data_IF_900802251582
#
_entry.id   IF_900802251582
#
_cell.length_a   1.000
_cell.length_b   1.000
_cell.length_c   1.000
_cell.angle_alpha   90.00
_cell.angle_beta   90.00
_cell.angle_gamma   90.00
#
_symmetry.space_group_name_H-M   'P 1'
#
loop_
_entity.id
_entity.type
_entity.pdbx_description
1 polymer ?
#
# COMPACT_ATOMS: atom_id res chain seq x y z
N UNK A 1 5.62 -7.51 -38.39
CA UNK A 1 5.08 -7.23 -36.82
C UNK A 1 5.95 -8.00 -36.25
N UNK A 2 6.73 -7.49 -35.11
CA UNK A 2 7.22 -7.96 -33.87
C UNK A 2 6.09 -8.45 -33.22
N UNK A 3 6.18 -9.86 -32.89
CA UNK A 3 5.54 -10.26 -31.67
C UNK A 3 6.11 -9.77 -30.34
N UNK A 4 5.27 -8.94 -29.62
CA UNK A 4 5.70 -8.45 -28.21
C UNK A 4 6.64 -9.21 -27.15
N UNK A 5 7.78 -9.32 -26.97
CA UNK A 5 8.21 -10.27 -26.03
C UNK A 5 7.66 -9.99 -24.20
N UNK A 6 6.65 -11.31 -24.22
CA UNK A 6 6.10 -11.10 -22.98
C UNK A 6 7.48 -12.00 -21.71
N UNK A 7 7.53 -11.00 -20.69
CA UNK A 7 8.08 -11.81 -19.97
C UNK A 7 7.34 -11.64 -18.06
N UNK A 8 7.85 -12.79 -17.48
CA UNK A 8 7.84 -12.97 -16.27
C UNK A 8 7.48 -11.62 -15.09
N UNK A 9 6.71 -11.19 -14.50
CA UNK A 9 6.48 -9.79 -13.76
C UNK A 9 6.73 -10.90 -12.08
N UNK A 10 7.91 -10.03 -11.41
CA UNK A 10 7.52 -10.46 -10.14
C UNK A 10 6.82 -9.60 -9.06
N UNK A 11 6.26 -8.93 -9.65
CA UNK A 11 5.26 -8.15 -8.95
C UNK A 11 4.21 -8.77 -9.30
N UNK A 12 3.92 -9.37 -9.81
CA UNK A 12 2.15 -10.26 -9.98
C UNK A 12 2.02 -11.79 -10.30
N UNK A 13 3.51 -12.58 -11.00
CA UNK A 13 3.49 -13.65 -11.61
C UNK A 13 3.52 -13.68 -12.72
N UNK A 14 3.21 -12.74 -13.57
CA UNK A 14 2.19 -12.92 -15.08
C UNK A 14 3.18 -12.79 -15.86
N UNK A 15 3.11 -12.75 -17.16
CA UNK A 15 3.60 -13.04 -18.02
C UNK A 15 3.25 -11.35 -18.34
N UNK A 16 4.25 -10.74 -18.95
CA UNK A 16 4.11 -9.11 -18.90
C UNK A 16 4.72 -8.40 -19.67
N UNK A 17 4.01 -7.06 -20.41
CA UNK A 17 5.08 -6.45 -21.35
C UNK A 17 5.72 -5.56 -20.38
N UNK A 18 6.90 -5.38 -21.92
CA UNK A 18 8.21 -4.52 -20.97
C UNK A 18 7.82 -3.21 -20.40
N UNK A 19 6.64 -2.45 -20.39
CA UNK A 19 5.77 -1.37 -20.34
C UNK A 19 5.28 -1.56 -19.10
N UNK A 20 4.62 -3.01 -19.31
CA UNK A 20 3.95 -2.78 -17.17
C UNK A 20 5.14 -3.40 -16.33
N UNK A 21 6.38 -3.98 -16.79
CA UNK A 21 7.59 -4.03 -15.95
C UNK A 21 8.19 -2.70 -15.72
N UNK A 22 8.28 -2.25 -16.94
CA UNK A 22 8.95 -0.98 -17.08
C UNK A 22 8.16 0.21 -15.58
N UNK A 23 6.39 0.06 -15.57
CA UNK A 23 5.80 0.89 -14.68
C UNK A 23 5.92 0.79 -13.67
N UNK A 24 5.99 -0.74 -13.34
CA UNK A 24 5.78 -1.19 -11.97
C UNK A 24 7.54 -0.89 -11.16
N UNK A 25 8.62 -0.82 -11.84
CA UNK A 25 10.07 -0.51 -11.52
C UNK A 25 10.06 1.12 -10.95
N UNK A 26 9.43 1.93 -11.50
CA UNK A 26 9.22 3.03 -11.91
C UNK A 26 8.53 3.43 -10.56
N UNK A 27 7.20 2.91 -10.53
CA UNK A 27 6.72 2.60 -9.03
C UNK A 27 7.34 2.39 -7.65
N UNK A 28 8.07 1.37 -8.23
CA UNK A 28 9.09 1.21 -6.55
C UNK A 28 10.18 2.10 -6.54
N UNK A 29 10.57 2.72 -7.60
CA UNK A 29 11.86 3.69 -7.78
C UNK A 29 10.91 5.13 -6.43
N UNK A 30 9.75 5.18 -6.97
CA UNK A 30 9.41 6.20 -6.48
C UNK A 30 8.82 6.04 -5.01
N UNK A 31 8.05 4.76 -4.35
CA UNK A 31 7.80 4.63 -2.91
C UNK A 31 9.58 4.36 -2.35
N UNK A 32 10.54 3.80 -2.82
CA UNK A 32 11.97 3.59 -2.49
C UNK A 32 12.06 5.05 -1.96
N UNK A 33 12.09 6.07 -2.30
CA UNK A 33 12.39 7.50 -2.38
C UNK A 33 12.08 7.85 -1.22
N UNK A 34 11.13 7.65 -0.50
CA UNK A 34 10.24 8.38 0.66
C UNK A 34 10.23 6.92 1.90
N UNK A 35 11.01 5.93 1.65
CA UNK A 35 11.11 4.90 2.52
C UNK A 35 11.92 5.95 3.39
N UNK A 36 11.25 5.74 4.82
CA UNK A 36 11.82 6.07 6.09
C UNK A 36 12.87 5.11 6.53
N UNK A 37 14.09 5.29 7.17
CA UNK A 37 15.24 4.72 7.92
C UNK A 37 14.81 3.24 8.74
N UNK A 38 13.61 3.83 9.76
CA UNK A 38 12.72 3.30 10.71
C UNK A 38 11.15 3.28 10.15
N UNK A 39 10.46 2.12 10.42
CA UNK A 39 9.15 1.83 9.47
C UNK A 39 8.35 1.74 10.99
N UNK A 40 7.98 2.91 11.48
CA UNK A 40 7.00 2.71 12.39
C UNK A 40 6.00 1.65 12.13
N UNK A 41 4.50 2.30 11.23
CA UNK A 41 3.93 1.53 10.61
C UNK A 41 3.72 1.09 9.15
N UNK A 42 3.57 0.20 8.96
CA UNK A 42 3.48 -0.29 7.57
C UNK A 42 1.85 -0.79 6.63
N UNK A 43 1.39 0.14 6.52
CA UNK A 43 0.03 0.25 5.83
C UNK A 43 -0.12 -0.69 4.75
N UNK A 44 -0.62 -1.93 4.75
CA UNK A 44 -1.00 -2.61 3.72
C UNK A 44 -2.41 -2.99 3.05
N UNK A 45 -2.48 -2.84 1.54
CA UNK A 45 -3.28 -2.88 0.67
C UNK A 45 -2.87 -4.19 0.03
N UNK A 46 -4.25 -4.94 -0.77
CA UNK A 46 -4.36 -5.85 -1.67
C UNK A 46 -3.26 -5.63 -3.08
N UNK A 47 -3.73 -4.74 -3.75
CA UNK A 47 -2.74 -4.45 -4.92
C UNK A 47 -2.74 -2.80 -4.88
N UNK A 48 -1.46 -2.76 -6.07
CA UNK A 48 -1.10 -1.36 -6.50
C UNK A 48 -2.58 -0.71 -7.22
N UNK A 49 -2.74 0.51 -7.45
CA UNK A 49 -4.19 1.08 -7.88
C UNK A 49 -3.27 1.18 -9.37
N UNK A 50 -4.83 0.77 -9.73
CA UNK A 50 -4.30 0.82 -11.54
C UNK A 50 -3.71 2.40 -12.56
N UNK A 51 -3.82 3.49 -11.86
CA UNK A 51 -4.20 5.01 -12.11
C UNK A 51 -2.77 5.52 -11.38
N UNK A 52 -2.04 6.01 -11.93
CA UNK A 52 -0.81 6.83 -11.26
C UNK A 52 -0.83 7.70 -9.99
N UNK A 53 -2.13 8.43 -10.58
CA UNK A 53 -2.49 9.25 -9.94
C UNK A 53 -2.88 8.74 -8.42
N UNK A 54 -3.45 7.36 -8.71
CA UNK A 54 -3.89 7.20 -6.85
C UNK A 54 -2.71 6.43 -6.65
N UNK A 55 -1.39 6.37 -6.94
CA UNK A 55 -0.69 5.59 -6.62
C UNK A 55 0.36 6.70 -5.52
N UNK A 56 -0.11 6.51 -4.14
CA UNK A 56 0.68 7.62 -3.28
C UNK A 56 1.67 8.06 -3.24
N UNK A 57 3.15 7.43 -3.93
CA UNK A 57 4.23 8.14 -4.22
C UNK A 57 4.26 8.59 -5.66
N UNK A 58 3.56 8.90 -6.65
CA UNK A 58 3.14 9.54 -7.67
C UNK A 58 3.84 10.97 -7.64
N UNK A 59 4.51 11.51 -8.19
CA UNK A 59 4.86 12.85 -7.88
C UNK A 59 3.80 13.68 -8.39
N UNK A 60 3.00 13.36 -9.00
CA UNK A 60 1.64 14.18 -9.38
C UNK A 60 0.75 14.20 -7.96
N UNK A 61 -0.42 14.87 -8.53
CA UNK A 61 -1.32 15.34 -6.65
C UNK A 61 -1.95 14.23 -6.64
N UNK A 62 -2.34 14.51 -5.28
CA UNK A 62 -3.06 13.24 -4.95
C UNK A 62 -4.48 13.40 -4.72
N UNK A 63 -5.22 12.38 -5.77
CA UNK A 63 -6.60 12.68 -6.03
C UNK A 63 -6.73 10.89 -5.28
N UNK A 64 -8.32 10.94 -5.78
CA UNK A 64 -8.72 9.38 -4.81
C UNK A 64 -8.32 8.75 -4.11
N UNK A 65 -7.64 7.66 -3.82
CA UNK A 65 -7.46 6.58 -2.25
C UNK A 65 -6.36 7.38 -1.93
N UNK A 66 -4.92 7.53 -2.68
CA UNK A 66 -3.88 8.44 -1.94
C UNK A 66 -4.63 10.04 -1.22
N UNK A 67 -5.29 10.53 -1.69
CA UNK A 67 -5.56 11.80 -1.25
C UNK A 67 -6.23 11.69 -0.26
N UNK A 68 -7.22 10.64 -0.11
CA UNK A 68 -8.34 10.26 1.23
C UNK A 68 -7.78 9.61 2.34
N UNK A 69 -6.33 8.68 2.15
CA UNK A 69 -5.42 8.16 2.80
C UNK A 69 -4.52 9.30 3.72
N UNK A 70 -4.46 10.13 2.42
CA UNK A 70 -3.71 11.42 3.06
C UNK A 70 -4.22 11.87 4.64
N UNK A 71 -5.25 12.17 3.92
CA UNK A 71 -6.65 13.03 4.68
C UNK A 71 -7.01 12.08 5.93
N UNK A 72 -7.31 10.91 5.83
CA UNK A 72 -7.41 9.94 7.20
C UNK A 72 -6.13 9.96 7.91
N UNK A 73 -4.82 10.20 7.80
CA UNK A 73 -3.83 10.23 8.75
C UNK A 73 -3.48 11.75 8.93
N UNK A 74 -4.68 12.78 8.76
CA UNK A 74 -4.19 13.89 8.89
C UNK A 74 -2.97 14.79 8.14
N UNK A 75 -2.91 14.13 7.13
CA UNK A 75 -1.59 14.97 6.66
C UNK A 75 -1.88 16.23 5.95
N UNK A 76 -1.77 17.02 5.69
CA UNK A 76 -2.36 18.19 4.73
C UNK A 76 -1.96 18.15 3.54
N UNK A 77 -2.57 18.34 2.29
CA UNK A 77 -2.00 18.66 1.16
C UNK A 77 -1.93 20.03 0.29
N UNK A 78 -2.84 20.98 0.84
CA UNK A 78 -3.39 22.42 0.55
C UNK A 78 -1.86 23.36 1.09
N UNK A 79 -1.76 23.74 0.04
CA UNK A 79 -0.42 24.92 -0.57
C UNK A 79 0.86 23.79 -0.11
N UNK A 80 0.97 22.60 -0.41
CA UNK A 80 2.38 21.91 -0.41
C UNK A 80 2.44 21.20 -1.78
N UNK A 81 3.39 21.39 -2.28
CA UNK A 81 4.00 20.32 -3.41
C UNK A 81 4.09 18.75 -2.88
N UNK A 82 3.86 17.61 -3.68
CA UNK A 82 3.89 16.09 -3.43
C UNK A 82 4.91 15.76 -2.22
N UNK A 83 5.96 16.59 -3.06
CA UNK A 83 7.12 16.06 -2.07
C UNK A 83 7.54 16.29 -0.52
N UNK A 84 6.74 18.06 -0.06
CA UNK A 84 6.91 18.20 0.92
C UNK A 84 6.05 17.34 1.53
N UNK A 85 4.72 16.85 0.84
CA UNK A 85 3.55 15.87 1.86
C UNK A 85 4.06 14.35 2.02
N UNK A 86 4.84 13.90 1.20
CA UNK A 86 5.65 12.74 1.00
C UNK A 86 6.62 12.80 2.48
N UNK A 87 7.65 13.66 2.23
CA UNK A 87 8.71 14.05 3.18
C UNK A 87 7.15 14.04 4.69
N UNK A 88 6.72 14.64 5.04
CA UNK A 88 5.44 14.82 6.04
C UNK A 88 4.82 13.16 6.29
N UNK A 89 4.83 12.33 5.48
CA UNK A 89 4.51 10.62 5.23
C UNK A 89 5.75 10.30 6.14
N UNK A 90 6.65 10.45 5.73
CA UNK A 90 7.71 9.43 5.30
C UNK A 90 8.80 10.22 6.98
N UNK A 91 8.51 11.39 7.29
CA UNK A 91 8.77 11.66 8.60
C UNK A 91 8.18 10.87 9.79
N UNK A 92 6.99 10.65 9.73
CA UNK A 92 6.03 10.15 10.42
C UNK A 92 5.90 8.28 10.23
N UNK A 93 7.40 8.19 9.84
CA UNK A 93 7.94 6.50 9.83
C UNK A 93 7.00 5.68 9.12
N UNK A 94 6.30 6.04 8.01
CA UNK A 94 4.58 5.38 7.65
C UNK A 94 5.16 4.72 6.19
N UNK A 95 4.89 3.92 6.08
CA UNK A 95 5.19 3.65 4.79
C UNK A 95 3.40 2.40 4.01
N UNK A 96 3.43 2.64 3.27
CA UNK A 96 2.19 2.41 2.26
C UNK A 96 2.72 1.56 1.22
N UNK A 97 2.74 -0.06 1.43
CA UNK A 97 2.72 -0.95 0.06
C UNK A 97 1.67 -1.63 0.28
N UNK A 98 1.92 -2.60 -0.99
CA UNK A 98 0.89 -3.50 -1.74
C UNK A 98 1.29 -5.05 -1.88
N UNK A 99 0.08 -5.87 -0.94
CA UNK A 99 0.22 -7.12 -1.28
C UNK A 99 1.00 -7.50 -2.55
N UNK A 100 0.50 -7.53 -3.82
CA UNK A 100 0.61 -7.20 -5.29
C UNK A 100 1.42 -6.10 -5.59
N UNK A 101 2.17 -6.12 -6.40
CA UNK A 101 2.99 -4.82 -6.44
C UNK A 101 2.12 -4.14 -7.96
N UNK A 102 1.58 -5.18 -8.43
CA UNK A 102 0.88 -4.53 -9.67
C UNK A 102 -0.45 -4.33 -9.44
N UNK A 103 -1.45 -3.44 -10.50
CA UNK A 103 -2.67 -4.34 -10.25
C UNK A 103 -3.51 -4.92 -10.64
N UNK A 104 -4.72 -5.47 -10.12
CA UNK A 104 -5.58 -6.57 -10.78
C UNK A 104 -6.21 -6.16 -11.35
N UNK A 105 -6.61 -6.94 -12.68
CA UNK A 105 -7.50 -6.42 -13.85
C UNK A 105 -8.39 -6.37 -13.42
N UNK A 106 -9.04 -5.17 -14.00
CA UNK A 106 -10.74 -4.99 -13.77
C UNK A 106 -11.76 -5.64 -13.64
N UNK A 107 -11.26 -7.23 -14.51
CA UNK A 107 -12.49 -7.86 -15.21
C UNK A 107 -12.27 -9.65 -14.12
N UNK A 108 -11.55 -9.15 -13.32
CA UNK A 108 -11.01 -10.42 -12.20
C UNK A 108 -11.86 -10.31 -11.83
N UNK A 109 -12.55 -11.36 -11.39
CA UNK A 109 -13.62 -12.29 -10.41
C UNK A 109 -13.16 -12.04 -8.77
N UNK A 110 -13.76 -11.84 -7.96
CA UNK A 110 -13.28 -11.96 -6.55
C UNK A 110 -12.29 -13.14 -5.86
N UNK A 111 -13.14 -14.42 -6.36
CA UNK A 111 -12.15 -15.75 -6.39
C UNK A 111 -11.16 -15.73 -6.76
N UNK A 112 -10.97 -15.30 -8.46
CA UNK A 112 -9.88 -15.70 -8.94
C UNK A 112 -8.66 -14.43 -8.22
N UNK A 113 -8.93 -13.17 -7.72
CA UNK A 113 -8.24 -12.08 -6.96
C UNK A 113 -7.96 -12.85 -5.93
N UNK A 114 -8.68 -13.37 -4.92
CA UNK A 114 -8.56 -14.01 -3.73
C UNK A 114 -7.23 -14.58 -3.89
N UNK A 115 -7.65 -15.68 -4.56
CA UNK A 115 -6.62 -17.08 -4.99
C UNK A 115 -5.15 -16.12 -5.45
N UNK A 116 -4.92 -15.13 -6.53
CA UNK A 116 -3.59 -14.35 -6.79
C UNK A 116 -3.29 -14.02 -5.66
N UNK A 117 -3.78 -13.16 -4.35
CA UNK A 117 -3.20 -12.62 -3.37
C UNK A 117 -3.25 -13.68 -2.57
N UNK A 118 -3.41 -14.58 -2.18
CA UNK A 118 -3.39 -16.14 -1.60
C UNK A 118 -2.01 -16.73 -2.15
N UNK A 119 -1.86 -16.65 -3.29
CA UNK A 119 -0.44 -17.23 -3.92
C UNK A 119 0.59 -16.15 -3.66
N UNK A 120 0.21 -14.85 -3.74
CA UNK A 120 1.75 -14.00 -3.70
C UNK A 120 1.55 -13.48 -1.88
N UNK A 121 1.02 -14.07 -1.23
CA UNK A 121 1.03 -13.59 0.31
C UNK A 121 2.52 -14.21 0.77
N UNK A 122 3.11 -15.50 0.64
CA UNK A 122 4.25 -16.13 1.24
C UNK A 122 5.89 -14.91 0.74
N UNK A 123 5.58 -14.19 -0.56
CA UNK A 123 6.32 -13.45 -1.38
C UNK A 123 6.74 -12.08 -0.38
N UNK A 124 5.38 -11.36 0.02
CA UNK A 124 4.68 -10.39 0.14
C UNK A 124 5.41 -10.24 1.71
N UNK A 125 5.29 -11.30 3.03
CA UNK A 125 5.31 -11.40 4.21
C UNK A 125 6.86 -11.90 4.31
N UNK A 126 7.63 -12.53 3.05
CA UNK A 126 9.13 -12.30 3.26
C UNK A 126 9.68 -10.86 3.05
N UNK A 127 9.30 -10.19 1.95
CA UNK A 127 9.59 -8.63 2.54
C UNK A 127 9.59 -7.68 3.01
N UNK A 128 8.24 -8.51 3.89
CA UNK A 128 7.96 -7.66 5.19
C UNK A 128 8.98 -7.70 6.01
N UNK A 129 9.18 -9.18 6.52
CA UNK A 129 9.85 -9.41 7.32
C UNK A 129 11.63 -9.16 7.46
N UNK A 130 12.07 -9.43 5.52
CA UNK A 130 13.52 -8.82 5.79
C UNK A 130 13.89 -7.87 5.13
N UNK A 131 13.23 -7.11 4.33
CA UNK A 131 13.28 -5.88 3.72
C UNK A 131 12.50 -4.74 4.28
N UNK A 132 11.76 -4.48 4.61
CA UNK A 132 10.76 -3.30 5.23
C UNK A 132 10.81 -3.62 7.04
N UNK A 133 10.74 -4.84 7.82
CA UNK A 133 10.64 -4.96 9.43
C UNK A 133 9.73 -3.79 9.78
N UNK A 134 8.66 -3.78 10.15
CA UNK A 134 8.06 -2.22 10.43
C UNK A 134 7.69 -2.64 11.77
N UNK A 135 7.65 -1.66 12.43
CA UNK A 135 7.20 -2.00 13.92
C UNK A 135 5.82 -2.61 14.10
N UNK A 136 5.29 -2.32 13.33
CA UNK A 136 3.27 -2.76 13.11
C UNK A 136 3.13 -2.85 12.07
N UNK A 137 1.93 -3.84 11.62
CA UNK A 137 1.68 -3.96 10.10
C UNK A 137 -0.25 -3.27 10.73
N UNK A 138 -1.01 -2.10 9.40
CA UNK A 138 -1.97 -2.13 9.55
C UNK A 138 -2.70 -2.49 8.13
N UNK A 139 -3.39 -3.46 8.63
CA UNK A 139 -4.04 -3.43 7.36
C UNK A 139 -5.61 -3.08 6.50
N UNK A 140 -5.11 -2.27 5.83
CA UNK A 140 -6.13 -0.93 5.58
C UNK A 140 -7.18 -1.19 4.10
N UNK A 141 -6.79 -2.67 3.16
CA UNK A 141 -7.74 -2.95 2.71
C UNK A 141 -8.71 -3.67 2.97
N UNK A 142 -10.21 -3.86 2.96
CA UNK A 142 -10.86 -4.71 2.89
C UNK A 142 -10.63 -6.38 2.10
N UNK A 143 -10.63 -6.00 0.74
CA UNK A 143 -9.69 -7.55 0.12
C UNK A 143 -8.77 -8.48 1.05
N UNK A 144 -8.20 -8.16 1.81
CA UNK A 144 -7.12 -8.79 2.52
C UNK A 144 -7.85 -9.27 3.67
N UNK A 145 -8.94 -9.03 3.94
CA UNK A 145 -9.70 -9.43 5.39
C UNK A 145 -10.17 -11.09 5.20
N UNK A 146 -10.25 -11.74 3.94
CA UNK A 146 -10.26 -13.38 3.67
C UNK A 146 -9.18 -14.02 4.47
N UNK A 147 -7.92 -13.18 4.26
CA UNK A 147 -6.12 -13.34 4.48
C UNK A 147 -6.12 -13.09 6.21
N UNK A 148 -7.17 -12.49 7.15
CA UNK A 148 -6.30 -12.48 8.08
C UNK A 148 -5.94 -13.48 9.20
N UNK A 149 -5.99 -14.55 8.88
CA UNK A 149 -5.56 -15.98 9.69
C UNK A 149 -4.42 -16.26 9.19
N UNK A 150 -4.19 -16.27 7.57
CA UNK A 150 -2.98 -16.34 7.47
C UNK A 150 -1.60 -15.08 7.77
N UNK A 151 -2.27 -13.95 7.31
CA UNK A 151 -1.50 -12.91 7.83
C UNK A 151 -1.27 -13.03 9.51
N UNK A 152 -1.87 -13.45 10.67
CA UNK A 152 -2.04 -13.84 11.73
C UNK A 152 -0.84 -14.65 12.04
N UNK A 153 -1.20 -15.91 11.68
CA UNK A 153 -0.02 -17.16 11.49
C UNK A 153 1.15 -16.89 11.21
N UNK A 154 1.72 -16.13 10.19
CA UNK A 154 2.59 -16.46 9.25
C UNK A 154 3.04 -15.44 10.02
N UNK A 155 3.11 -14.61 10.77
CA UNK A 155 3.86 -13.86 11.62
C UNK A 155 4.44 -12.43 10.77
N UNK A 156 4.31 -11.29 9.95
CA UNK A 156 5.71 -10.77 9.57
C UNK A 156 6.50 -10.58 10.40
N UNK A 157 6.59 -10.36 11.97
CA UNK A 157 7.65 -10.51 12.98
C UNK A 157 7.15 -9.15 13.83
N UNK A 158 6.07 -8.56 13.64
CA UNK A 158 5.40 -7.33 14.40
C UNK A 158 3.67 -7.90 14.47
N UNK A 159 3.35 -6.58 15.18
CA UNK A 159 1.97 -7.12 15.42
C UNK A 159 1.16 -6.64 14.16
N UNK A 160 -0.30 -7.15 13.98
CA UNK A 160 -1.38 -6.91 12.93
C UNK A 160 -2.46 -6.13 13.34
N UNK A 161 -2.66 -5.15 12.65
CA UNK A 161 -3.95 -4.44 12.78
C UNK A 161 -4.77 -4.72 11.91
N UNK A 162 -5.82 -4.69 12.17
CA UNK A 162 -7.22 -4.75 10.65
C UNK A 162 -7.75 -3.43 11.29
N UNK A 163 -7.78 -2.13 10.28
CA UNK A 163 -7.92 -1.18 10.12
C UNK A 163 -8.46 -0.91 8.67
N UNK A 164 -9.73 -1.74 8.05
CA UNK A 164 -10.11 -0.62 7.07
C UNK A 164 -11.04 0.08 7.13
N UNK A 165 -10.34 0.88 5.95
CA UNK A 165 -11.25 2.00 5.19
C UNK A 165 -11.68 1.98 4.22
N UNK A 166 -13.23 2.37 4.23
CA UNK A 166 -13.90 2.28 3.18
C UNK A 166 -13.91 3.16 1.70
N UNK A 167 -12.22 4.49 2.51
CA UNK A 167 -11.75 4.95 0.82
C UNK A 167 -11.35 3.95 -0.19
N UNK A 168 -11.01 2.68 0.09
CA UNK A 168 -10.35 1.72 -0.96
C UNK A 168 -11.67 1.08 -1.16
N UNK A 169 -13.08 1.37 -1.12
CA UNK A 169 -13.77 1.77 -2.17
C UNK A 169 -14.65 2.73 -2.56
N UNK A 170 -14.76 2.51 -3.69
CA UNK A 170 -15.71 3.73 -4.17
C UNK A 170 -16.78 4.42 -4.16
N UNK A 171 -17.20 3.24 -2.83
CA UNK A 171 -18.77 4.25 -3.11
C UNK A 171 -18.99 4.53 -1.48
N UNK A 172 -18.35 4.39 -0.42
CA UNK A 172 -18.59 4.62 1.10
C UNK A 172 -18.09 5.76 2.02
N UNK A 173 -18.47 6.72 2.15
CA UNK A 173 -18.11 7.58 3.64
C UNK A 173 -17.40 7.31 4.66
N UNK A 174 -16.12 6.97 4.44
CA UNK A 174 -15.54 6.68 6.17
C UNK A 174 -16.27 6.66 7.13
N UNK A 175 -16.88 6.12 8.30
CA UNK A 175 -17.84 5.85 9.19
C UNK A 175 -16.47 6.76 10.26
N UNK A 176 -17.24 7.84 10.87
CA UNK A 176 -15.78 8.83 12.10
C UNK A 176 -15.54 7.51 12.72
N UNK A 177 -16.31 6.48 13.11
CA UNK A 177 -15.94 5.81 14.05
C UNK A 177 -14.33 4.83 13.89
N UNK A 178 -14.63 4.52 11.87
CA UNK A 178 -13.70 3.64 11.42
C UNK A 178 -12.13 4.35 11.94
N UNK A 179 -12.35 5.77 11.12
CA UNK A 179 -10.96 7.24 11.08
C UNK A 179 -10.80 7.18 12.58
N UNK A 180 -11.32 7.06 13.76
CA UNK A 180 -10.90 6.92 14.82
C UNK A 180 -10.11 5.91 15.44
N UNK A 181 -10.78 4.87 14.97
CA UNK A 181 -9.97 3.93 15.31
C UNK A 181 -8.38 3.53 14.40
N UNK A 182 -8.55 4.08 13.49
CA UNK A 182 -7.20 3.72 12.82
C UNK A 182 -6.58 4.66 13.55
N UNK A 183 -7.02 6.13 13.50
CA UNK A 183 -6.07 6.76 14.09
C UNK A 183 -5.26 6.58 15.26
N UNK A 184 -5.81 5.74 15.91
CA UNK A 184 -5.51 5.01 17.31
C UNK A 184 -5.07 3.80 16.97
N UNK A 185 -4.96 3.42 16.12
CA UNK A 185 -3.99 2.06 15.62
C UNK A 185 -2.93 2.71 15.53
N UNK A 186 -2.71 4.01 14.65
CA UNK A 186 -1.31 4.55 14.40
C UNK A 186 -0.74 4.68 15.91
N UNK A 187 1.05 4.94 15.23
CA UNK A 187 1.95 5.10 16.56
C UNK A 187 1.79 6.79 17.26
N UNK A 188 1.43 6.64 18.07
CA UNK A 188 1.47 8.09 18.51
C UNK A 188 2.91 8.72 17.95
N UNK A 189 2.07 9.88 17.32
CA UNK A 189 3.37 10.39 16.84
C UNK A 189 4.15 11.11 17.53
N UNK A 190 5.23 10.67 18.28
CA UNK A 190 6.63 11.22 18.87
C UNK A 190 6.45 12.89 18.52
N UNK A 191 5.99 13.87 19.41
CA UNK A 191 6.12 14.34 19.21
C UNK A 191 7.28 15.05 19.41
N UNK A 192 8.24 14.98 17.85
CA UNK A 192 9.70 15.16 17.77
C UNK A 192 9.72 16.91 17.88
N UNK A 193 9.66 17.36 18.77
CA UNK A 193 10.33 18.27 19.91
C UNK A 193 11.64 18.47 19.30
N UNK A 194 11.85 19.92 18.47
CA UNK A 194 13.15 20.42 18.58
C UNK A 194 14.46 19.80 18.26
#
# INVERSE_FOLDING_TARGET
>A
MAVPTLLPCDGCGQLASAEHIARRLQRLEWATRFRPIHIQALLLTASAPEADSDFLYSPESFTGQAGDLLTALGISTAGKSSEEVLADFQKRGLVLASLLECPIEPDTNANEARALLEHHLPQALARIRRSLKPKRVLVVSPELQPLASHLSESAPGCPVFYTFFATFRSEFASDASELAAFRAALPALAAQGT
#
